data_IF_638184774753
#
_entry.id   IF_638184774753
#
_cell.length_a   1.000
_cell.length_b   1.000
_cell.length_c   1.000
_cell.angle_alpha   90.00
_cell.angle_beta   90.00
_cell.angle_gamma   90.00
#
_symmetry.space_group_name_H-M   'P 1'
#
loop_
_entity.id
_entity.type
_entity.pdbx_description
1 polymer ?
#
# COMPACT_ATOMS: atom_id res chain seq x y z
N UNK A 1 1.50 -25.36 7.59
CA UNK A 1 0.95 -24.41 6.03
C UNK A 1 2.23 -23.59 6.11
N UNK A 2 3.50 -23.30 4.67
CA UNK A 2 4.47 -22.54 4.55
C UNK A 2 3.74 -20.78 4.88
N UNK A 3 4.47 -19.95 5.70
CA UNK A 3 3.86 -18.87 5.69
C UNK A 3 2.99 -17.87 6.09
N UNK A 4 2.48 -18.87 7.40
CA UNK A 4 0.76 -18.70 8.00
C UNK A 4 0.94 -18.46 9.49
N UNK A 5 2.73 -18.93 9.97
CA UNK A 5 3.19 -18.70 11.32
C UNK A 5 3.88 -17.22 11.48
N UNK A 6 3.64 -16.95 12.70
CA UNK A 6 4.04 -15.57 13.38
C UNK A 6 4.40 -15.85 14.36
N UNK A 7 4.40 -14.61 15.33
CA UNK A 7 4.63 -14.18 16.17
C UNK A 7 3.01 -13.84 16.87
N UNK A 8 2.68 -13.31 17.96
CA UNK A 8 1.36 -12.83 18.20
C UNK A 8 1.36 -11.71 18.67
N UNK A 9 2.33 -10.88 17.98
CA UNK A 9 2.06 -9.46 17.92
C UNK A 9 2.37 -8.60 16.58
N UNK A 10 1.94 -7.47 16.34
CA UNK A 10 2.03 -6.51 15.61
C UNK A 10 2.83 -5.89 15.76
N UNK A 11 3.43 -4.76 14.79
CA UNK A 11 4.35 -3.58 14.54
C UNK A 11 3.25 -2.36 14.19
N UNK A 12 3.56 -1.63 14.87
CA UNK A 12 2.82 -0.12 14.62
C UNK A 12 3.14 0.67 12.95
N UNK A 13 2.34 0.73 12.08
CA UNK A 13 2.73 1.19 10.91
C UNK A 13 3.27 2.38 11.24
N UNK A 14 5.07 2.48 9.90
CA UNK A 14 5.52 3.58 10.04
C UNK A 14 5.64 3.92 9.00
N UNK A 15 4.88 4.87 8.46
CA UNK A 15 4.55 5.81 6.31
C UNK A 15 5.41 6.76 6.58
N UNK A 16 6.80 6.53 6.33
CA UNK A 16 7.67 7.53 6.47
C UNK A 16 8.12 8.31 4.67
N UNK A 17 6.75 8.23 4.12
CA UNK A 17 6.54 8.70 2.31
C UNK A 17 6.52 10.36 2.58
N UNK A 18 6.96 11.20 1.32
CA UNK A 18 7.62 10.07 0.52
C UNK A 18 9.28 10.02 0.52
N UNK A 19 9.81 9.61 1.64
CA UNK A 19 11.35 9.80 1.56
C UNK A 19 11.52 8.38 1.78
N UNK A 20 10.79 7.63 2.43
CA UNK A 20 10.72 6.00 2.16
C UNK A 20 9.85 5.48 1.01
N UNK A 21 10.61 4.87 0.10
CA UNK A 21 9.27 4.35 -1.02
C UNK A 21 10.06 2.94 -1.20
N UNK A 22 9.46 2.48 -2.58
CA UNK A 22 9.07 1.53 -2.21
C UNK A 22 10.42 1.22 -3.75
N UNK A 23 11.34 1.46 -3.97
CA UNK A 23 12.15 1.14 -4.99
C UNK A 23 13.03 -0.36 -5.18
N UNK A 24 13.42 -0.42 -6.45
CA UNK A 24 14.02 -1.93 -6.11
C UNK A 24 14.62 -1.78 -4.64
N UNK A 25 14.86 -3.13 -4.55
CA UNK A 25 16.22 -3.39 -2.98
C UNK A 25 15.67 -3.05 -1.98
N UNK A 26 14.25 -2.18 -1.77
CA UNK A 26 13.60 -1.74 -1.05
C UNK A 26 13.29 -3.23 0.68
N UNK A 27 13.56 -2.96 1.51
CA UNK A 27 12.96 -3.84 2.45
C UNK A 27 11.89 -3.53 2.89
N UNK A 28 10.20 -3.74 2.81
CA UNK A 28 9.31 -3.73 3.77
C UNK A 28 8.62 -4.71 4.72
N UNK A 29 7.72 -4.24 5.46
CA UNK A 29 7.31 -4.47 6.41
C UNK A 29 6.18 -5.17 5.48
N UNK A 30 5.72 -7.14 5.73
CA UNK A 30 4.12 -8.02 5.00
C UNK A 30 3.28 -7.12 6.48
N UNK A 31 2.07 -7.28 6.03
CA UNK A 31 0.68 -7.10 6.71
C UNK A 31 -0.09 -7.41 6.27
N UNK A 32 -1.29 -8.10 6.67
CA UNK A 32 -2.18 -8.52 6.18
C UNK A 32 -3.24 -7.54 5.80
N UNK A 33 -4.49 -7.45 5.43
CA UNK A 33 -5.31 -6.84 4.37
C UNK A 33 -6.19 -5.46 5.52
N UNK A 34 -6.39 -3.95 4.83
CA UNK A 34 -7.30 -3.43 5.28
C UNK A 34 -8.62 -3.82 6.21
N UNK A 35 -9.06 -5.19 5.68
CA UNK A 35 -10.66 -5.39 6.36
C UNK A 35 -10.45 -6.14 7.41
N UNK A 36 -8.95 -6.75 7.65
CA UNK A 36 -8.93 -7.58 8.90
C UNK A 36 -7.65 -6.25 10.29
N UNK A 37 -7.11 -5.66 9.31
CA UNK A 37 -5.75 -5.03 9.76
C UNK A 37 -6.16 -3.49 9.61
N UNK A 38 -7.45 -2.46 9.60
CA UNK A 38 -7.58 -1.21 9.38
C UNK A 38 -6.55 -0.46 9.79
N UNK A 39 -5.84 -0.28 10.84
CA UNK A 39 -4.49 0.06 11.60
C UNK A 39 -3.10 0.18 10.60
N UNK A 40 -3.53 -0.83 9.73
CA UNK A 40 -2.38 -1.57 9.27
C UNK A 40 -1.07 -1.75 9.53
N UNK A 41 -1.41 -1.94 10.80
CA UNK A 41 -0.22 -3.05 11.27
C UNK A 41 0.81 -4.24 10.79
N UNK A 42 2.16 -3.83 10.80
CA UNK A 42 3.18 -4.80 10.32
C UNK A 42 3.08 -6.27 10.81
N UNK A 43 3.56 -7.12 9.84
CA UNK A 43 3.90 -8.64 10.71
C UNK A 43 5.12 -7.96 11.51
N UNK A 44 4.98 -8.78 12.60
CA UNK A 44 5.90 -8.64 13.56
C UNK A 44 7.27 -9.77 13.02
N UNK A 45 7.14 -10.41 11.68
CA UNK A 45 8.57 -11.36 11.44
C UNK A 45 8.42 -11.21 10.13
N UNK A 46 6.85 -11.14 8.90
CA UNK A 46 7.15 -11.16 7.70
C UNK A 46 7.78 -9.99 6.82
N UNK A 47 8.28 -10.16 6.21
CA UNK A 47 9.19 -8.71 5.18
C UNK A 47 9.27 -8.98 3.87
N UNK A 48 9.38 -8.40 2.71
CA UNK A 48 9.87 -8.72 1.68
C UNK A 48 10.52 -7.97 1.08
N UNK A 49 11.51 -8.23 -0.09
CA UNK A 49 12.55 -7.46 -0.26
C UNK A 49 11.75 -6.80 -2.12
N UNK A 50 11.62 -5.45 -1.86
CA UNK A 50 10.88 -5.15 -3.59
C UNK A 50 12.26 -5.65 -4.52
N UNK A 51 11.56 -6.01 -5.80
CA UNK A 51 12.13 -6.12 -6.97
C UNK A 51 11.14 -5.14 -7.75
N UNK A 52 9.73 -5.29 -8.37
CA UNK A 52 9.31 -4.41 -8.93
C UNK A 52 9.71 -4.53 -10.54
N UNK A 53 9.24 -3.51 -11.18
CA UNK A 53 9.60 -2.90 -12.74
C UNK A 53 10.15 -1.75 -13.01
N UNK A 54 10.55 -1.18 -14.15
CA UNK A 54 10.28 0.00 -14.45
C UNK A 54 9.07 0.37 -14.66
N UNK A 55 9.19 1.83 -14.95
CA UNK A 55 7.96 2.23 -15.60
C UNK A 55 8.20 3.26 -16.54
N UNK A 56 7.56 3.57 -17.58
CA UNK A 56 7.25 4.78 -18.36
C UNK A 56 7.26 6.29 -17.26
N UNK A 57 7.16 7.04 -17.64
CA UNK A 57 6.35 8.56 -17.25
C UNK A 57 4.61 8.34 -17.47
N UNK A 58 4.63 7.67 -18.53
CA UNK A 58 2.98 7.84 -18.88
C UNK A 58 2.50 6.87 -17.62
N UNK A 59 2.93 5.56 -17.37
CA UNK A 59 2.35 4.66 -16.38
C UNK A 59 2.73 5.12 -15.10
N UNK A 60 3.28 5.77 -14.77
CA UNK A 60 3.39 7.08 -13.21
C UNK A 60 2.33 7.84 -13.37
N UNK A 61 2.34 8.44 -14.38
CA UNK A 61 1.21 9.36 -14.44
C UNK A 61 -0.40 8.99 -13.98
N UNK A 62 -0.37 7.69 -14.65
CA UNK A 62 -1.90 6.73 -14.67
C UNK A 62 -2.06 6.27 -12.84
N UNK A 63 -1.33 5.85 -12.52
CA UNK A 63 -0.59 5.84 -10.81
C UNK A 63 -1.10 7.09 -10.03
N UNK A 64 -0.54 7.46 -10.49
CA UNK A 64 -0.60 9.32 -9.87
C UNK A 64 -2.64 9.79 -9.59
N UNK A 65 -3.03 9.03 -11.14
CA UNK A 65 -4.75 9.44 -11.21
C UNK A 65 -5.25 7.99 -10.26
N UNK A 66 -4.76 6.82 -10.00
CA UNK A 66 -4.94 5.92 -9.21
C UNK A 66 -4.99 6.15 -7.52
N UNK A 67 -4.02 7.20 -7.29
CA UNK A 67 -3.92 7.74 -5.88
C UNK A 67 -4.38 8.56 -5.91
N UNK A 68 -4.95 9.41 -6.42
CA UNK A 68 -5.58 10.76 -6.52
C UNK A 68 -7.29 10.70 -6.61
N UNK A 69 -7.66 8.91 -6.96
CA UNK A 69 -8.93 8.37 -7.06
C UNK A 69 -9.08 8.21 -5.75
N UNK A 70 -7.78 7.36 -5.03
CA UNK A 70 -7.86 6.51 -4.09
C UNK A 70 -8.34 7.25 -2.98
N UNK A 71 -7.15 8.69 -2.47
CA UNK A 71 -7.65 9.35 -1.84
C UNK A 71 -8.83 10.09 -1.50
N UNK A 72 -9.48 10.25 -2.90
CA UNK A 72 -11.03 11.10 -2.77
C UNK A 72 -11.92 10.02 -2.15
N UNK A 73 -11.93 8.66 -2.13
CA UNK A 73 -12.25 7.14 -2.13
C UNK A 73 -12.04 7.20 -0.52
N UNK A 74 -11.02 7.04 0.28
CA UNK A 74 -10.53 7.19 1.74
C UNK A 74 -11.09 8.42 2.14
N UNK A 75 -11.09 9.18 1.74
CA UNK A 75 -12.11 10.53 2.55
C UNK A 75 -13.37 9.91 2.65
N UNK A 76 -13.73 9.59 1.67
CA UNK A 76 -15.62 9.68 1.54
C UNK A 76 -15.96 8.16 2.48
N UNK A 77 -14.96 7.53 2.69
CA UNK A 77 -15.19 6.01 3.47
C UNK A 77 -14.84 7.03 4.94
N UNK A 78 -13.99 7.18 5.35
CA UNK A 78 -13.92 8.08 6.49
C UNK A 78 -14.93 8.83 7.14
N UNK A 79 -15.48 9.48 6.06
CA UNK A 79 -16.74 10.39 6.36
C UNK A 79 -18.05 9.37 6.53
N UNK A 80 -18.38 8.21 5.61
CA UNK A 80 -19.32 7.44 5.74
C UNK A 80 -19.51 6.78 7.21
N UNK A 81 -18.09 6.87 7.78
CA UNK A 81 -17.88 6.19 9.14
C UNK A 81 -18.56 7.60 9.92
N UNK A 82 -18.18 8.75 9.98
CA UNK A 82 -18.83 9.27 10.95
C UNK A 82 -20.17 9.58 10.41
N UNK A 83 -20.81 9.39 9.64
CA UNK A 83 -22.19 9.55 9.49
C UNK A 83 -22.83 8.39 9.59
N UNK A 84 -22.66 7.46 9.61
CA UNK A 84 -22.61 5.99 10.28
C UNK A 84 -24.20 6.01 10.86
N UNK A 85 -24.40 6.55 11.83
CA UNK A 85 -25.66 6.85 12.69
C UNK A 85 -27.10 7.03 11.55
N UNK A 86 -26.40 8.53 10.93
CA UNK A 86 -27.44 8.96 10.61
C UNK A 86 -27.55 8.70 9.17
N UNK A 87 -27.11 7.64 8.95
CA UNK A 87 -27.48 6.62 7.35
C UNK A 87 -28.52 5.68 8.18
N UNK A 88 -27.88 4.97 9.60
CA UNK A 88 -28.32 3.65 9.66
C UNK A 88 -30.30 4.43 10.06
N UNK A 89 -30.65 5.43 10.63
CA UNK A 89 -31.63 6.19 10.45
C UNK A 89 -32.32 6.68 9.47
N UNK A 90 -31.60 7.16 8.51
CA UNK A 90 -32.58 7.19 7.76
C UNK A 90 -33.00 5.82 6.21
N UNK A 91 -31.91 4.93 6.61
CA UNK A 91 -32.36 3.63 6.22
C UNK A 91 -33.42 3.16 6.94
N UNK A 92 -33.70 3.09 8.18
CA UNK A 92 -34.58 2.41 9.35
C UNK A 92 -35.69 3.15 8.86
N UNK A 93 -35.57 4.33 8.59
CA UNK A 93 -36.98 5.27 8.48
C UNK A 93 -37.68 5.30 6.93
N UNK A 94 -36.70 4.56 6.32
CA UNK A 94 -36.87 4.39 4.86
C UNK A 94 -37.38 5.55 3.65
N UNK A 95 -36.47 6.63 3.93
CA UNK A 95 -36.15 8.09 4.20
C UNK A 95 -35.10 7.56 2.56
N UNK A 96 -35.32 7.50 1.68
CA UNK A 96 -34.56 7.50 -0.08
C UNK A 96 -34.07 8.78 0.01
N UNK A 97 -34.84 9.87 -0.19
CA UNK A 97 -34.61 11.61 -0.52
C UNK A 97 -33.66 11.52 0.82
N UNK A 98 -33.86 11.63 1.41
CA UNK A 98 -32.63 11.96 2.44
C UNK A 98 -31.53 11.23 2.79
N UNK A 99 -31.32 9.77 2.36
CA UNK A 99 -30.23 9.04 1.89
C UNK A 99 -29.56 9.35 0.61
N UNK A 100 -29.96 9.76 -0.26
CA UNK A 100 -29.77 10.84 -1.51
C UNK A 100 -29.25 11.54 -0.82
N UNK A 101 -29.25 12.39 -0.81
CA UNK A 101 -28.96 14.53 -0.06
C UNK A 101 -28.07 14.03 1.00
N UNK A 102 -27.73 13.49 1.78
CA UNK A 102 -26.59 12.84 2.49
C UNK A 102 -25.51 12.42 1.89
N UNK A 103 -25.94 11.64 0.71
CA UNK A 103 -25.14 10.61 0.13
C UNK A 103 -23.91 11.78 -1.11
N UNK A 104 -25.23 12.68 -1.55
CA UNK A 104 -24.68 14.01 -2.55
C UNK A 104 -23.72 14.85 -1.91
N UNK A 105 -23.91 15.06 -0.49
CA UNK A 105 -23.10 15.94 0.75
C UNK A 105 -22.10 15.24 1.04
N UNK A 106 -21.87 14.03 1.16
CA UNK A 106 -20.59 13.48 1.06
C UNK A 106 -20.18 13.50 0.49
N UNK A 107 -20.37 13.12 -0.77
CA UNK A 107 -19.41 12.82 -2.06
C UNK A 107 -18.81 14.56 -2.63
N UNK A 108 -19.32 15.58 -2.04
CA UNK A 108 -19.16 16.83 -2.34
C UNK A 108 -18.03 17.25 -1.14
N UNK A 109 -17.88 16.64 -0.05
CA UNK A 109 -17.34 17.19 1.03
C UNK A 109 -15.86 15.93 0.93
N UNK A 110 -15.71 15.25 0.37
CA UNK A 110 -15.31 14.19 -0.21
C UNK A 110 -14.51 15.06 -0.94
N UNK A 111 -14.96 15.62 -2.15
CA UNK A 111 -14.17 15.89 -2.77
C UNK A 111 -13.20 17.27 -2.94
N UNK A 112 -14.14 17.92 -1.98
CA UNK A 112 -13.61 19.44 -1.54
C UNK A 112 -12.40 19.01 -0.41
N UNK A 113 -12.11 18.20 0.44
CA UNK A 113 -11.57 17.85 1.59
C UNK A 113 -9.82 17.27 0.51
N UNK A 114 -10.34 16.15 -0.20
CA UNK A 114 -9.56 16.03 -1.06
C UNK A 114 -8.50 16.64 -1.80
N UNK A 115 -9.17 17.55 -2.43
CA UNK A 115 -8.55 18.91 -2.82
C UNK A 115 -7.53 19.72 -2.11
N UNK A 116 -8.15 19.72 -0.70
CA UNK A 116 -7.72 20.65 0.44
C UNK A 116 -6.02 19.52 0.95
N UNK A 117 -5.99 18.33 0.77
CA UNK A 117 -5.13 17.34 0.85
C UNK A 117 -4.00 17.62 0.13
N UNK A 118 -4.15 18.12 -1.71
CA UNK A 118 -3.42 18.77 -2.52
C UNK A 118 -3.62 17.14 -2.84
N UNK A 119 -3.12 17.54 -4.67
CA UNK A 119 -2.91 15.64 -5.52
C UNK A 119 -1.77 15.32 -5.28
N UNK A 120 -2.02 13.64 -5.01
CA UNK A 120 -1.00 13.19 -4.30
C UNK A 120 -0.30 12.64 -6.02
N UNK A 121 1.17 12.65 -5.89
CA UNK A 121 1.98 12.82 -7.02
C UNK A 121 3.46 12.04 -6.26
N UNK A 122 4.56 11.92 -7.80
CA UNK A 122 5.44 11.40 -7.09
C UNK A 122 6.69 12.69 -7.10
N UNK A 123 7.55 12.86 -6.37
CA UNK A 123 8.73 13.51 -6.32
C UNK A 123 9.54 13.62 -7.80
N UNK A 124 10.29 14.15 -8.03
CA UNK A 124 11.36 13.86 -9.06
C UNK A 124 11.78 12.65 -8.72
N UNK A 125 12.65 12.34 -7.63
CA UNK A 125 13.65 11.59 -7.11
C UNK A 125 12.93 10.13 -7.53
N UNK A 126 11.85 10.08 -7.05
CA UNK A 126 10.50 8.89 -7.37
C UNK A 126 10.75 8.91 -8.41
N UNK A 127 10.02 9.48 -9.60
CA UNK A 127 10.27 9.44 -11.04
C UNK A 127 11.40 9.05 -11.89
N UNK A 128 12.46 9.38 -11.35
CA UNK A 128 13.96 8.99 -12.21
C UNK A 128 14.31 7.77 -11.34
N UNK A 129 13.78 7.44 -10.12
CA UNK A 129 14.14 6.05 -9.51
C UNK A 129 13.20 5.02 -10.13
N UNK A 130 12.11 5.30 -10.09
CA UNK A 130 10.84 4.28 -11.25
C UNK A 130 11.10 4.12 -11.97
N UNK A 131 11.45 5.12 -13.06
CA UNK A 131 12.03 4.69 -14.51
C UNK A 131 13.79 4.67 -14.65
N UNK A 132 14.54 4.38 -13.96
CA UNK A 132 15.85 3.99 -14.39
C UNK A 132 16.07 2.43 -13.24
N UNK A 133 16.03 2.66 -12.03
CA UNK A 133 16.05 1.42 -11.45
C UNK A 133 14.57 0.53 -10.99
N UNK A 134 13.49 1.39 -10.77
CA UNK A 134 12.27 0.27 -10.93
C UNK A 134 11.84 0.11 -9.39
N UNK A 135 10.69 -0.71 -9.28
CA UNK A 135 9.94 -0.84 -8.25
C UNK A 135 8.40 -1.13 -8.06
N UNK A 136 7.96 -0.73 -7.18
CA UNK A 136 6.57 -1.34 -6.69
C UNK A 136 5.28 0.08 -6.43
N UNK A 137 5.30 1.40 -6.78
CA UNK A 137 5.12 2.60 -6.78
C UNK A 137 3.63 2.44 -5.76
N UNK A 138 2.86 1.58 -6.30
CA UNK A 138 1.43 1.05 -5.84
C UNK A 138 1.51 0.50 -4.29
N UNK A 139 2.51 0.11 -3.78
CA UNK A 139 2.66 -0.07 -2.50
C UNK A 139 3.17 1.15 -1.25
N UNK A 140 3.50 2.25 -2.06
CA UNK A 140 3.94 3.45 -1.92
C UNK A 140 2.80 3.87 -0.61
N UNK A 141 3.10 4.34 0.88
CA UNK A 141 2.13 5.18 1.61
C UNK A 141 1.42 3.85 2.03
N UNK A 142 1.51 2.78 1.55
CA UNK A 142 0.63 1.32 2.42
C UNK A 142 1.47 0.34 3.06
N UNK A 143 2.88 0.47 3.07
CA UNK A 143 4.00 -0.73 4.05
C UNK A 143 5.01 0.21 4.44
N UNK A 144 4.92 -0.14 5.34
CA UNK A 144 6.47 0.31 5.83
C UNK A 144 7.44 -0.53 5.08
N UNK A 145 8.55 0.74 4.63
CA UNK A 145 9.96 0.16 4.18
C UNK A 145 10.73 0.76 5.62
N UNK A 146 11.47 -0.23 5.96
CA UNK A 146 12.36 0.25 6.86
C UNK A 146 13.79 -0.50 7.03
N UNK A 147 14.31 -1.01 5.52
CA UNK A 147 15.47 -0.57 5.05
C UNK A 147 15.49 -1.10 3.52
N UNK A 148 17.01 -1.27 3.16
CA UNK A 148 17.24 -1.42 1.80
C UNK A 148 18.59 -2.30 1.54
N UNK A 149 18.73 -3.31 0.39
CA UNK A 149 19.52 -3.92 -0.09
C UNK A 149 20.46 -2.64 -0.49
N UNK A 150 22.03 -2.53 0.27
CA UNK A 150 23.28 -2.17 0.26
C UNK A 150 24.04 -2.57 -0.95
N UNK A 151 24.18 -4.35 -0.69
CA UNK A 151 24.82 -5.35 -2.28
C UNK A 151 23.96 -6.14 -2.33
N UNK A 152 24.25 -6.83 -3.73
CA UNK A 152 23.96 -8.36 -3.91
C UNK A 152 22.66 -8.24 -4.58
N UNK A 153 22.17 -7.15 -5.17
CA UNK A 153 20.71 -7.22 -5.88
C UNK A 153 20.97 -7.91 -7.20
N UNK A 154 21.71 -8.77 -7.69
CA UNK A 154 22.25 -9.32 -8.40
C UNK A 154 21.97 -11.17 -7.96
N UNK A 155 21.95 -11.16 -6.49
CA UNK A 155 21.51 -12.32 -5.97
C UNK A 155 20.14 -12.16 -5.65
N UNK A 156 19.69 -10.90 -5.33
CA UNK A 156 17.57 -10.78 -5.81
C UNK A 156 17.52 -11.05 -7.03
N UNK A 157 17.61 -10.81 -7.83
CA UNK A 157 17.63 -10.95 -8.98
C UNK A 157 17.42 -12.83 -9.67
N UNK A 158 18.59 -13.35 -9.08
CA UNK A 158 18.52 -14.77 -9.06
C UNK A 158 17.26 -15.67 -8.21
N UNK A 159 17.10 -15.14 -6.99
CA UNK A 159 16.14 -15.47 -5.96
C UNK A 159 14.92 -15.21 -7.22
N UNK A 160 14.59 -14.30 -7.40
CA UNK A 160 13.27 -13.88 -7.71
C UNK A 160 13.03 -14.43 -9.35
N UNK A 161 14.17 -14.91 -9.74
CA UNK A 161 13.92 -15.51 -11.32
C UNK A 161 13.80 -17.05 -11.19
N UNK A 162 13.95 -18.02 -10.15
CA UNK A 162 13.72 -19.43 -9.67
C UNK A 162 12.12 -19.59 -10.09
N UNK A 163 12.30 -21.32 -10.63
CA UNK A 163 11.16 -21.86 -10.73
C UNK A 163 10.39 -22.06 -9.66
N UNK A 164 8.93 -21.66 -9.59
CA UNK A 164 7.78 -21.52 -8.52
C UNK A 164 6.82 -22.52 -9.35
N UNK A 165 5.88 -22.97 -7.54
CA UNK A 165 4.84 -23.43 -8.06
C UNK A 165 3.38 -22.27 -7.96
N UNK A 166 2.71 -22.87 -7.88
CA UNK A 166 1.19 -21.92 -8.83
C UNK A 166 1.04 -21.23 -7.51
N UNK A 167 1.35 -21.29 -6.37
CA UNK A 167 1.31 -20.26 -5.12
C UNK A 167 2.55 -19.42 -5.22
N UNK A 168 3.76 -19.37 -6.19
CA UNK A 168 4.73 -18.62 -6.01
C UNK A 168 5.80 -18.90 -4.77
N UNK A 169 5.58 -20.15 -4.98
CA UNK A 169 6.66 -20.94 -3.94
C UNK A 169 7.98 -21.74 -4.52
N UNK A 170 8.95 -21.19 -4.24
CA UNK A 170 10.26 -21.96 -5.04
C UNK A 170 10.00 -23.39 -5.08
N UNK A 171 10.33 -24.24 -6.06
CA UNK A 171 10.35 -25.32 -6.05
C UNK A 171 11.38 -25.98 -5.40
N UNK A 172 12.40 -25.43 -5.88
CA UNK A 172 13.65 -25.60 -4.69
C UNK A 172 13.45 -24.53 -3.49
N UNK A 173 14.15 -25.48 -2.39
CA UNK A 173 13.73 -24.17 -1.32
C UNK A 173 15.22 -23.42 -0.99
N UNK A 174 14.96 -22.34 -0.79
CA UNK A 174 15.54 -20.95 -0.49
C UNK A 174 16.56 -21.01 0.84
N UNK A 175 17.67 -20.91 1.58
CA UNK A 175 17.74 -21.13 2.97
C UNK A 175 19.11 -19.54 2.70
N UNK A 176 18.03 -19.21 4.24
CA UNK A 176 18.33 -17.57 4.25
C UNK A 176 19.13 -18.09 5.95
N UNK A 177 20.40 -17.12 5.98
CA UNK A 177 20.68 -16.77 7.26
C UNK A 177 20.93 -15.34 7.51
N UNK A 178 20.32 -15.35 8.64
CA UNK A 178 20.12 -13.73 9.25
C UNK A 178 21.34 -13.36 10.25
N UNK A 179 22.27 -12.32 9.71
CA UNK A 179 23.47 -11.94 11.18
C UNK A 179 22.98 -10.69 11.39
N UNK A 180 23.39 -10.24 12.61
CA UNK A 180 22.99 -8.85 12.99
C UNK A 180 24.75 -8.16 13.15
N UNK A 181 25.26 -7.84 12.25
CA UNK A 181 26.53 -6.81 12.52
C UNK A 181 26.47 -6.06 13.61
#
# INVERSE_FOLDING_TARGET
MLGTGGPDYTIPAEFVYPQLFHKRGALSAARTGDEVNPERESSGSQFYIVWGKTYSNGELKQIEKQMAMQQEQDVFNGLTKQYRKQIMDLRRNRNRIGLQALQDKLIAEAKAKSKELGKPGFSLEQIETYTTLGGTPFLDNQYTVFGEVEEGLDIIERIQSVETDRNDRPLDDITIQIEVL
#
